data_IF_686445752534
#
_entry.id   IF_686445752534
#
_cell.length_a   1.000
_cell.length_b   1.000
_cell.length_c   1.000
_cell.angle_alpha   90.00
_cell.angle_beta   90.00
_cell.angle_gamma   90.00
#
_symmetry.space_group_name_H-M   'P 1'
#
loop_
_entity.id
_entity.type
_entity.pdbx_description
1 polymer ?
#
# COMPACT_ATOMS: atom_id res chain seq x y z
N UNK A 1 16.39 -54.97 9.25
CA UNK A 1 16.26 -53.44 9.01
C UNK A 1 17.40 -53.18 7.87
N UNK A 2 16.07 -53.03 6.74
CA UNK A 2 16.77 -52.95 5.22
C UNK A 2 16.44 -51.14 4.76
N UNK A 3 14.57 -51.22 4.24
CA UNK A 3 14.20 -50.21 3.93
C UNK A 3 14.05 -49.54 4.07
N UNK A 4 12.96 -49.68 5.46
CA UNK A 4 12.37 -48.42 6.29
C UNK A 4 12.66 -47.16 6.41
N UNK A 5 14.47 -47.40 6.93
CA UNK A 5 15.15 -46.08 6.91
C UNK A 5 15.68 -45.65 5.94
N UNK A 6 15.72 -45.95 4.86
CA UNK A 6 16.46 -45.47 3.79
C UNK A 6 15.99 -44.05 3.80
N UNK A 7 14.34 -44.23 3.02
CA UNK A 7 13.39 -42.70 2.73
C UNK A 7 13.29 -41.41 3.60
N UNK A 8 13.71 -42.18 5.19
CA UNK A 8 14.05 -40.74 5.94
C UNK A 8 15.19 -39.93 5.40
N UNK A 9 16.11 -40.82 5.33
CA UNK A 9 17.65 -40.65 5.43
C UNK A 9 17.76 -39.71 4.14
N UNK A 10 17.05 -40.54 3.32
CA UNK A 10 17.64 -39.48 1.43
C UNK A 10 16.56 -38.85 1.54
N UNK A 11 15.50 -38.27 2.38
CA UNK A 11 14.71 -36.78 2.40
C UNK A 11 15.61 -35.85 3.39
N UNK A 12 16.47 -36.10 4.55
CA UNK A 12 17.12 -35.54 5.61
C UNK A 12 18.35 -35.13 4.59
N UNK A 13 18.77 -35.77 3.88
CA UNK A 13 20.32 -35.58 2.83
C UNK A 13 19.81 -34.79 1.96
N UNK A 14 18.39 -34.50 1.53
CA UNK A 14 18.18 -33.56 0.30
C UNK A 14 17.80 -32.75 0.73
N UNK A 15 16.88 -32.45 1.73
CA UNK A 15 16.95 -31.23 2.82
C UNK A 15 17.83 -30.57 3.28
N UNK A 16 18.94 -31.26 3.43
CA UNK A 16 20.39 -30.20 4.15
C UNK A 16 20.84 -29.65 3.03
N UNK A 17 21.18 -31.14 1.76
CA UNK A 17 21.68 -30.21 0.53
C UNK A 17 21.29 -29.43 -0.52
N UNK A 18 19.82 -29.20 0.27
CA UNK A 18 19.12 -27.66 -0.61
C UNK A 18 19.03 -26.59 0.34
N UNK A 19 19.69 -26.56 1.78
CA UNK A 19 20.22 -25.33 2.91
C UNK A 19 21.23 -25.08 2.68
N UNK A 20 22.52 -26.61 2.35
CA UNK A 20 24.20 -25.80 1.69
C UNK A 20 23.93 -25.62 0.85
N UNK A 21 23.28 -25.60 -0.54
CA UNK A 21 23.03 -24.99 -1.93
C UNK A 21 22.42 -23.74 -1.74
N UNK A 22 21.32 -22.98 -1.10
CA UNK A 22 20.95 -21.75 -0.51
C UNK A 22 22.35 -21.18 -0.09
N UNK A 23 22.83 -21.76 1.37
CA UNK A 23 23.58 -20.46 1.59
C UNK A 23 25.22 -20.30 0.91
N UNK A 24 25.51 -21.63 -0.11
CA UNK A 24 26.50 -21.27 -1.29
C UNK A 24 26.07 -20.43 -2.32
N UNK A 25 24.73 -20.05 -2.39
CA UNK A 25 24.52 -19.24 -3.39
C UNK A 25 23.94 -17.64 -3.04
N UNK A 26 24.63 -17.58 -1.32
CA UNK A 26 24.29 -16.44 -0.97
C UNK A 26 23.21 -16.04 -0.23
N UNK A 27 22.41 -17.04 -0.06
CA UNK A 27 21.16 -17.03 0.73
C UNK A 27 21.37 -16.86 2.36
N UNK A 28 22.39 -17.24 3.14
CA UNK A 28 22.60 -17.06 4.33
C UNK A 28 23.31 -14.86 4.55
N UNK A 29 23.41 -14.19 3.55
CA UNK A 29 23.83 -13.16 3.30
C UNK A 29 23.00 -11.95 3.26
N UNK A 30 21.55 -12.16 4.19
CA UNK A 30 20.39 -11.07 3.98
C UNK A 30 20.99 -9.62 4.59
N UNK A 31 21.69 -8.67 3.49
CA UNK A 31 21.19 -7.38 4.34
C UNK A 31 19.95 -6.93 3.88
N UNK A 32 19.27 -6.24 5.20
CA UNK A 32 17.87 -5.95 4.93
C UNK A 32 18.98 -4.61 4.22
N UNK A 33 17.97 -4.06 2.96
CA UNK A 33 17.69 -2.76 2.38
C UNK A 33 17.58 -1.67 2.80
N UNK A 34 18.30 -0.68 3.20
CA UNK A 34 17.90 0.77 3.87
C UNK A 34 16.84 1.14 3.79
N UNK A 35 16.06 1.71 4.80
CA UNK A 35 14.56 1.98 4.44
C UNK A 35 14.48 3.53 3.72
N UNK A 36 13.74 3.49 2.85
CA UNK A 36 14.15 4.78 1.71
C UNK A 36 13.51 5.58 2.73
N UNK A 37 13.72 6.82 2.39
CA UNK A 37 13.43 8.43 2.91
C UNK A 37 12.09 8.36 2.91
N UNK A 38 10.89 8.40 3.32
CA UNK A 38 9.80 9.22 2.86
C UNK A 38 9.79 10.50 2.42
N UNK A 39 10.37 11.03 2.44
CA UNK A 39 10.84 12.51 1.99
C UNK A 39 11.12 12.61 0.90
N UNK A 40 12.04 11.43 0.76
CA UNK A 40 12.59 11.97 -1.40
C UNK A 40 11.27 11.73 -2.08
N UNK A 41 11.30 11.94 -2.42
CA UNK A 41 10.31 12.05 -4.46
C UNK A 41 11.09 10.41 -4.65
N UNK A 42 9.79 9.67 -5.07
CA UNK A 42 10.32 7.91 -5.41
C UNK A 42 10.24 8.07 -6.80
N UNK A 43 11.68 7.36 -7.32
CA UNK A 43 12.01 7.60 -9.02
C UNK A 43 10.91 7.25 -9.78
N UNK A 44 10.88 8.52 -11.06
CA UNK A 44 9.46 8.31 -12.18
C UNK A 44 9.24 6.83 -12.18
N UNK A 45 10.17 6.01 -12.62
CA UNK A 45 10.33 5.04 -13.40
C UNK A 45 9.77 3.71 -12.35
N UNK A 46 9.75 3.75 -11.17
CA UNK A 46 8.88 3.02 -10.06
C UNK A 46 7.33 3.11 -10.26
N UNK A 47 7.23 4.04 -10.38
CA UNK A 47 5.78 4.63 -10.75
C UNK A 47 5.15 4.71 -11.97
N UNK A 48 5.66 4.61 -12.54
CA UNK A 48 5.23 4.51 -14.02
C UNK A 48 5.04 2.72 -14.47
N UNK A 49 5.75 2.06 -13.77
CA UNK A 49 6.00 0.30 -13.69
C UNK A 49 4.25 -0.09 -13.32
N UNK A 50 3.95 0.81 -12.35
CA UNK A 50 2.75 0.46 -11.51
C UNK A 50 1.47 1.27 -11.85
N UNK A 51 0.43 0.53 -11.64
CA UNK A 51 -0.90 1.27 -11.96
C UNK A 51 -1.02 3.00 -11.47
N UNK A 52 -1.35 3.55 -12.26
CA UNK A 52 -2.00 4.99 -11.92
C UNK A 52 -2.50 5.38 -10.05
N UNK A 53 -3.47 4.19 -10.03
CA UNK A 53 -3.86 4.31 -8.25
C UNK A 53 -2.87 3.76 -7.45
N UNK A 54 -1.95 2.82 -7.35
CA UNK A 54 -1.28 2.30 -6.96
C UNK A 54 0.11 3.25 -6.36
N UNK A 55 0.54 3.83 -7.94
CA UNK A 55 1.23 5.41 -7.74
C UNK A 55 0.74 6.36 -6.74
N UNK A 56 -0.15 6.62 -6.74
CA UNK A 56 -1.41 7.98 -5.75
C UNK A 56 -1.18 6.91 -4.45
N UNK A 57 -1.41 5.93 -3.92
CA UNK A 57 -1.14 5.64 -2.51
C UNK A 57 -0.12 5.17 -2.11
N UNK A 58 1.20 4.84 -3.17
CA UNK A 58 2.06 4.61 -2.46
C UNK A 58 3.16 6.34 -2.14
N UNK A 59 2.39 7.36 -2.94
CA UNK A 59 3.20 8.78 -2.95
C UNK A 59 2.50 9.64 -1.38
N UNK A 60 0.77 9.15 -1.38
CA UNK A 60 -0.06 9.58 -0.33
C UNK A 60 0.71 9.27 0.98
N UNK A 61 1.08 7.72 0.66
CA UNK A 61 1.68 7.30 2.10
C UNK A 61 2.92 7.60 2.30
N UNK A 62 4.12 8.23 1.58
CA UNK A 62 4.77 8.65 1.68
C UNK A 62 5.20 10.23 2.45
N UNK A 63 4.47 10.99 1.71
CA UNK A 63 3.95 12.56 2.45
C UNK A 63 2.86 12.00 3.75
N UNK A 64 2.41 11.49 3.94
CA UNK A 64 2.32 11.28 5.66
C UNK A 64 3.50 10.95 6.19
N UNK A 65 3.89 9.92 5.79
CA UNK A 65 5.33 9.28 6.52
C UNK A 65 6.28 10.32 6.65
N UNK A 66 6.43 10.85 5.81
CA UNK A 66 7.22 12.24 6.04
C UNK A 66 6.94 13.74 7.31
N UNK A 67 5.18 13.57 7.07
CA UNK A 67 4.79 14.51 7.62
C UNK A 67 5.01 14.22 9.33
N UNK A 68 4.64 12.88 9.26
CA UNK A 68 4.82 12.46 10.97
C UNK A 68 6.39 12.11 11.25
N UNK A 69 7.34 11.95 10.17
CA UNK A 69 8.50 11.65 10.41
C UNK A 69 9.17 10.40 11.47
N UNK A 70 8.15 9.14 10.39
CA UNK A 70 8.21 7.67 10.83
C UNK A 70 8.77 7.24 9.92
N UNK A 71 9.18 5.79 9.61
CA UNK A 71 9.30 5.21 8.39
C UNK A 71 8.32 4.78 7.74
N UNK A 72 8.44 4.32 6.02
CA UNK A 72 6.96 4.14 5.51
C UNK A 72 6.65 2.74 6.07
N UNK A 73 6.96 1.95 6.25
CA UNK A 73 6.68 0.56 6.90
C UNK A 73 6.37 0.47 8.30
N UNK A 74 6.91 1.36 8.72
CA UNK A 74 6.40 1.69 10.42
C UNK A 74 4.59 2.60 10.16
N UNK A 75 4.56 3.27 9.57
CA UNK A 75 3.38 3.75 9.31
C UNK A 75 2.34 2.64 8.57
N UNK A 76 3.06 1.43 7.53
CA UNK A 76 2.31 0.96 7.08
C UNK A 76 1.72 -0.16 7.90
N UNK A 77 2.31 -0.57 9.08
CA UNK A 77 2.04 -1.18 10.28
C UNK A 77 1.34 -1.19 11.09
N UNK A 78 1.28 0.69 11.17
CA UNK A 78 0.66 0.84 12.21
C UNK A 78 -0.73 1.16 11.49
N UNK A 79 -1.19 1.40 10.13
CA UNK A 79 -2.63 1.29 9.40
C UNK A 79 -3.22 0.24 9.60
N UNK A 80 -2.79 -0.91 9.66
CA UNK A 80 -3.38 -2.21 9.14
C UNK A 80 -4.34 -2.57 10.20
N UNK A 81 -4.17 -1.95 11.36
CA UNK A 81 -5.92 -2.62 12.02
C UNK A 81 -5.89 -0.98 13.16
N UNK A 82 -7.45 -0.88 13.85
CA UNK A 82 -7.63 0.11 14.78
C UNK A 82 -6.60 -0.04 16.06
N UNK A 83 -6.08 -0.93 16.53
CA UNK A 83 -5.31 -1.10 17.55
C UNK A 83 -3.94 -0.78 17.48
N UNK A 84 -3.37 -1.13 16.15
CA UNK A 84 -2.01 -0.56 15.67
C UNK A 84 -1.97 0.68 15.58
N UNK A 85 -3.17 1.23 15.24
CA UNK A 85 -3.22 2.57 14.90
C UNK A 85 -3.16 3.35 16.13
N UNK A 86 -3.69 3.26 17.55
CA UNK A 86 -3.89 3.50 18.46
C UNK A 86 -2.77 3.33 19.33
N UNK A 87 -1.70 2.02 19.46
CA UNK A 87 -0.57 1.85 20.23
C UNK A 87 0.41 3.02 18.89
N UNK A 88 0.49 2.79 18.00
CA UNK A 88 1.32 4.13 16.94
C UNK A 88 1.23 5.22 17.70
N UNK A 89 -0.15 6.01 17.94
CA UNK A 89 -0.55 7.14 18.14
C UNK A 89 -0.24 7.56 19.37
N UNK A 90 0.15 6.44 20.40
CA UNK A 90 0.59 6.54 21.60
C UNK A 90 1.45 6.67 21.67
N UNK A 91 2.49 5.96 20.95
CA UNK A 91 3.53 5.69 21.14
C UNK A 91 4.35 6.85 20.81
N UNK A 92 3.78 7.73 19.77
CA UNK A 92 4.40 8.60 18.83
C UNK A 92 4.15 10.22 19.48
N UNK A 93 3.24 10.09 20.54
CA UNK A 93 2.42 11.33 20.98
C UNK A 93 2.14 11.84 19.83
N UNK A 94 1.39 11.43 18.96
CA UNK A 94 0.55 11.67 17.83
C UNK A 94 -1.06 11.98 18.29
N UNK A 95 -1.39 13.41 18.19
CA UNK A 95 -2.58 14.30 18.38
C UNK A 95 -3.98 13.90 16.96
N UNK A 96 -4.83 13.70 16.82
CA UNK A 96 -5.31 13.34 15.63
C UNK A 96 -5.56 14.89 15.00
N UNK A 97 -5.25 15.98 15.13
CA UNK A 97 -4.96 17.00 14.09
C UNK A 97 -3.27 16.99 13.66
N UNK A 98 -2.46 16.06 13.85
CA UNK A 98 -1.13 15.99 13.65
C UNK A 98 -1.15 14.74 12.18
N UNK A 99 -2.73 13.96 12.90
CA UNK A 99 -3.05 12.61 11.93
C UNK A 99 -3.88 13.16 10.39
N UNK A 100 -4.16 14.23 10.69
CA UNK A 100 -5.17 14.80 9.38
C UNK A 100 -4.23 16.05 9.02
N UNK A 101 -3.35 16.44 9.60
CA UNK A 101 -2.02 16.86 9.19
C UNK A 101 -1.43 16.06 8.14
N UNK A 102 -0.94 14.67 8.46
CA UNK A 102 -0.16 13.98 7.71
C UNK A 102 -0.69 13.70 6.18
N UNK A 103 -2.37 12.77 6.70
CA UNK A 103 -3.13 12.84 5.33
C UNK A 103 -3.12 13.70 4.73
N UNK A 104 -3.43 14.28 4.73
CA UNK A 104 -3.32 15.85 3.93
C UNK A 104 -2.25 16.20 3.24
N UNK A 105 -0.77 16.39 3.69
CA UNK A 105 0.12 15.99 3.51
C UNK A 105 0.51 14.95 2.25
N UNK A 106 0.27 13.99 3.03
CA UNK A 106 0.25 12.88 1.64
C UNK A 106 -0.15 13.20 0.25
N UNK A 107 -1.48 13.42 0.61
CA UNK A 107 -3.00 13.60 -0.54
C UNK A 107 -1.82 14.49 -1.67
N UNK A 108 -1.90 15.80 -0.68
CA UNK A 108 -1.23 16.97 -1.73
C UNK A 108 -0.07 16.33 -2.34
N UNK A 109 1.06 15.37 -1.56
CA UNK A 109 2.27 14.85 -2.41
C UNK A 109 1.71 14.02 -3.55
N UNK A 110 0.66 12.98 -3.48
CA UNK A 110 0.39 12.32 -3.87
C UNK A 110 -0.21 13.10 -5.40
N UNK A 111 -0.75 14.03 -5.80
CA UNK A 111 -1.12 14.95 -6.67
C UNK A 111 0.03 15.58 -7.33
N UNK A 112 1.14 16.11 -6.78
CA UNK A 112 2.07 16.80 -7.43
C UNK A 112 3.03 15.96 -7.79
N UNK A 113 2.82 14.37 -7.55
CA UNK A 113 4.12 12.90 -8.48
C UNK A 113 2.95 12.89 -9.37
N UNK A 114 1.62 12.98 -9.17
CA UNK A 114 1.09 12.37 -10.41
C UNK A 114 0.95 13.38 -11.31
N UNK A 115 1.37 14.75 -11.20
CA UNK A 115 0.85 15.69 -12.25
C UNK A 115 2.80 15.90 -12.63
N UNK A 116 3.54 15.28 -12.00
CA UNK A 116 5.22 15.66 -12.64
C UNK A 116 5.43 14.30 -13.72
N UNK A 117 4.54 13.31 -13.26
CA UNK A 117 4.69 12.04 -13.95
C UNK A 117 3.52 12.28 -15.33
N UNK A 118 3.16 13.10 -15.56
CA UNK A 118 2.14 13.75 -16.73
C UNK A 118 0.98 12.36 -17.07
N UNK A 119 0.15 12.57 -15.69
CA UNK A 119 -0.67 11.77 -15.27
C UNK A 119 -1.66 12.23 -15.35
N UNK A 120 -1.67 13.49 -15.15
CA UNK A 120 -2.57 14.48 -14.91
C UNK A 120 -2.33 15.96 -15.45
N UNK A 121 -3.72 16.38 -16.22
CA UNK A 121 -3.61 17.42 -17.11
C UNK A 121 -3.64 19.00 -15.64
N UNK A 122 -2.68 20.07 -15.95
CA UNK A 122 -2.40 21.16 -14.87
C UNK A 122 -3.79 21.96 -14.70
N UNK A 123 -4.66 21.51 -15.67
CA UNK A 123 -5.93 22.34 -14.71
C UNK A 123 -6.72 21.53 -13.94
N UNK A 124 -6.19 19.94 -13.74
CA UNK A 124 -6.94 19.04 -12.75
C UNK A 124 -5.99 19.13 -11.24
N UNK A 125 -5.27 18.88 -11.67
CA UNK A 125 -4.10 19.27 -10.83
C UNK A 125 -4.47 20.72 -9.43
N UNK A 126 -4.74 21.52 -9.91
CA UNK A 126 -5.18 22.84 -9.04
C UNK A 126 -6.69 23.13 -8.33
N UNK A 127 -7.28 22.19 -9.15
CA UNK A 127 -8.54 21.33 -8.53
C UNK A 127 -8.13 20.19 -7.23
N UNK A 128 -6.90 19.79 -7.79
CA UNK A 128 -7.24 18.41 -6.78
C UNK A 128 -6.24 18.90 -5.44
N UNK A 129 -5.49 19.95 -6.01
CA UNK A 129 -4.49 20.04 -4.83
C UNK A 129 -5.57 21.33 -3.99
N UNK A 130 -5.99 21.96 -4.71
CA UNK A 130 -7.63 22.78 -4.16
C UNK A 130 -8.03 21.82 -2.58
N UNK A 131 -8.66 20.73 -3.31
CA UNK A 131 -9.27 19.71 -2.20
C UNK A 131 -8.33 19.27 -1.55
N UNK A 132 -7.40 18.68 -1.98
CA UNK A 132 -6.45 17.83 -0.96
C UNK A 132 -6.27 18.99 0.25
N UNK A 133 -5.69 20.16 -0.33
CA UNK A 133 -5.68 21.39 0.97
C UNK A 133 -6.58 21.63 1.67
N UNK A 134 -7.54 21.66 1.43
CA UNK A 134 -9.16 22.25 2.25
C UNK A 134 -10.43 21.14 2.67
N UNK A 135 -10.26 20.35 2.04
CA UNK A 135 -11.13 18.68 2.02
C UNK A 135 -10.78 18.20 3.53
N UNK A 136 -12.01 18.45 4.21
CA UNK A 136 -12.04 18.23 6.05
C UNK A 136 -12.15 16.68 5.78
N UNK A 137 -11.17 16.27 6.16
CA UNK A 137 -10.49 14.54 6.39
C UNK A 137 -11.57 13.44 7.08
N UNK A 138 -11.79 14.19 8.45
CA UNK A 138 -12.82 13.70 9.93
C UNK A 138 -13.87 13.10 9.18
N UNK A 139 -14.45 14.91 8.85
CA UNK A 139 -16.03 14.38 8.13
C UNK A 139 -16.46 13.69 7.15
N UNK A 140 -15.19 12.91 6.03
CA UNK A 140 -15.20 11.82 5.00
C UNK A 140 -14.83 10.45 6.11
N UNK A 141 -14.04 10.86 6.98
CA UNK A 141 -13.34 9.40 7.24
C UNK A 141 -15.23 8.90 8.32
N UNK A 142 -15.52 9.83 9.10
CA UNK A 142 -17.04 9.73 9.77
C UNK A 142 -17.91 8.98 9.10
N UNK A 143 -18.24 9.56 7.82
CA UNK A 143 -18.96 8.75 6.70
C UNK A 143 -18.89 7.82 6.15
N UNK A 144 -17.47 7.40 5.69
CA UNK A 144 -16.93 6.42 5.51
C UNK A 144 -17.45 4.97 6.79
N UNK A 145 -16.75 5.34 7.69
CA UNK A 145 -17.18 4.29 8.81
C UNK A 145 -18.66 3.96 9.35
N UNK A 146 -19.25 5.35 9.02
CA UNK A 146 -21.03 4.96 9.40
C UNK A 146 -21.73 3.97 8.35
N UNK A 147 -20.47 4.00 6.74
CA UNK A 147 -21.32 3.25 5.74
C UNK A 147 -20.80 2.07 5.87
N UNK A 148 -19.76 1.57 6.66
CA UNK A 148 -19.15 0.40 6.97
C UNK A 148 -19.43 -0.31 8.16
N UNK A 149 -19.98 0.01 9.51
CA UNK A 149 -20.61 -0.68 10.04
C UNK A 149 -21.94 -0.85 10.05
N UNK A 150 -22.19 -0.57 8.74
CA UNK A 150 -23.96 -1.08 8.58
C UNK A 150 -23.85 -2.43 7.29
N UNK A 151 -25.18 -2.85 6.98
CA UNK A 151 -25.11 -3.62 6.20
C UNK A 151 -25.11 -3.88 4.77
N UNK A 152 -25.03 -2.17 4.65
CA UNK A 152 -24.73 -1.29 3.24
C UNK A 152 -23.99 -1.86 2.24
N UNK A 153 -22.89 -2.14 3.20
CA UNK A 153 -21.39 -2.74 2.40
C UNK A 153 -21.29 -3.52 1.60
N UNK A 154 -22.15 -4.76 1.96
CA UNK A 154 -22.42 -5.82 0.70
C UNK A 154 -23.27 -5.72 -0.16
N UNK A 155 -24.25 -4.28 0.09
CA UNK A 155 -25.31 -4.01 -1.36
C UNK A 155 -24.46 -3.44 -2.11
N UNK A 156 -23.43 -2.39 -1.87
CA UNK A 156 -22.44 -1.41 -2.40
C UNK A 156 -21.30 -2.83 -3.35
N UNK A 157 -20.57 -3.79 -2.64
CA UNK A 157 -20.02 -4.55 -3.11
C UNK A 157 -20.62 -5.73 -4.19
N UNK A 158 -22.30 -5.82 -4.31
CA UNK A 158 -22.54 -6.29 -5.25
C UNK A 158 -23.25 -5.51 -6.40
N UNK A 159 -23.48 -4.15 -6.08
CA UNK A 159 -23.47 -3.27 -7.07
C UNK A 159 -22.52 -2.96 -8.01
N UNK A 160 -21.17 -2.76 -6.98
CA UNK A 160 -19.97 -2.28 -7.73
C UNK A 160 -19.46 -3.80 -8.71
N UNK A 161 -19.88 -5.13 -8.01
CA UNK A 161 -19.65 -6.11 -8.53
C UNK A 161 -20.49 -6.49 -10.33
N UNK A 162 -21.81 -5.43 -10.05
CA UNK A 162 -22.41 -5.38 -11.73
C UNK A 162 -21.57 -4.31 -11.93
N UNK A 163 -20.99 -3.63 -11.80
CA UNK A 163 -20.14 -2.23 -12.55
C UNK A 163 -18.79 -2.57 -12.84
N UNK A 164 -18.37 -4.45 -13.41
CA UNK A 164 -17.26 -4.09 -14.04
C UNK A 164 -16.95 -3.51 -15.25
N UNK A 165 -17.80 -2.64 -15.75
CA UNK A 165 -17.90 -2.39 -17.73
C UNK A 165 -17.88 -0.61 -17.36
N UNK A 166 -17.36 0.05 -16.10
CA UNK A 166 -17.31 1.35 -15.92
C UNK A 166 -15.91 1.86 -16.76
N UNK A 167 -15.85 2.31 -18.20
CA UNK A 167 -14.84 2.76 -18.59
C UNK A 167 -14.02 4.26 -18.22
N UNK A 168 -13.33 4.12 -17.12
CA UNK A 168 -12.37 5.51 -16.41
C UNK A 168 -11.98 5.57 -17.71
N UNK A 169 -11.58 7.14 -18.23
CA UNK A 169 -10.79 8.33 -19.09
C UNK A 169 -9.30 7.89 -17.84
N UNK A 170 -8.64 7.61 -18.59
CA UNK A 170 -7.10 7.13 -18.22
C UNK A 170 -6.84 6.41 -17.71
N UNK A 171 -7.50 5.14 -17.05
CA UNK A 171 -7.33 3.90 -16.68
C UNK A 171 -7.88 2.66 -18.05
N UNK A 172 -7.17 2.31 -18.70
CA UNK A 172 -7.32 1.18 -19.28
C UNK A 172 -7.93 -0.42 -18.75
N UNK A 173 -8.73 -1.07 -19.56
CA UNK A 173 -9.88 -1.80 -19.64
C UNK A 173 -9.40 -2.89 -18.02
N UNK A 174 -9.74 -2.27 -17.09
CA UNK A 174 -9.50 -3.33 -15.57
C UNK A 174 -10.48 -4.16 -15.69
N UNK A 175 -10.11 -5.39 -16.57
CA UNK A 175 -10.79 -6.61 -15.82
C UNK A 175 -10.89 -7.40 -14.73
N UNK A 176 -11.44 -7.14 -13.63
CA UNK A 176 -11.73 -7.30 -12.20
C UNK A 176 -12.28 -8.69 -12.12
N UNK A 177 -12.86 -9.10 -13.52
CA UNK A 177 -13.38 -10.45 -13.49
C UNK A 177 -12.48 -11.93 -13.18
N UNK A 178 -11.11 -11.68 -13.38
CA UNK A 178 -10.47 -12.65 -13.49
C UNK A 178 -9.50 -12.50 -12.31
N UNK A 179 -9.65 -12.34 -11.42
CA UNK A 179 -8.95 -11.91 -9.96
C UNK A 179 -8.67 -14.02 -9.30
N UNK A 180 -9.76 -14.73 -10.25
CA UNK A 180 -9.71 -16.03 -9.81
C UNK A 180 -8.45 -16.97 -10.12
N UNK A 181 -7.84 -16.24 -10.55
CA UNK A 181 -6.29 -16.68 -11.83
C UNK A 181 -5.52 -16.35 -11.35
N UNK A 182 -5.66 -15.51 -10.67
CA UNK A 182 -3.97 -14.81 -9.66
C UNK A 182 -3.57 -15.12 -8.34
N UNK A 183 -4.62 -16.15 -8.03
CA UNK A 183 -4.21 -16.61 -6.61
C UNK A 183 -3.50 -18.39 -6.75
N UNK A 184 -2.29 -18.61 -6.24
CA UNK A 184 -2.08 -20.36 -6.73
C UNK A 184 -2.66 -21.32 -5.68
#
# INVERSE_FOLDING_TARGET
>A
MGDRNRAPLIALAASVGLIAVYVAFGGGSYTPAATADPCEARDESVLEDRGVFEGIALSALDGAACELHVSREELTLAIADPEATQQFADAHEIDADRIDAAVRAGLERAVDDAAAAGRIDGIEETILRQVARYAPIGPAISGLQALSDDDSVQGLIEQLGGLTNLDIPGLGDLDLGNLDQLIP
#
